data_IF_673233726203
#
_entry.id   IF_673233726203
#
_cell.length_a   1.000
_cell.length_b   1.000
_cell.length_c   1.000
_cell.angle_alpha   90.00
_cell.angle_beta   90.00
_cell.angle_gamma   90.00
#
_symmetry.space_group_name_H-M   'P 1'
#
loop_
_entity.id
_entity.type
_entity.pdbx_description
1 polymer ?
#
# COMPACT_ATOMS: atom_id res chain seq x y z
N UNK A 1 6.19 -15.18 -8.45
CA UNK A 1 5.98 -15.35 -7.36
C UNK A 1 6.26 -14.35 -6.44
N UNK A 2 6.01 -12.93 -5.84
CA UNK A 2 6.17 -12.03 -5.64
C UNK A 2 7.28 -11.95 -3.91
N UNK A 3 8.44 -11.67 -3.55
CA UNK A 3 8.67 -11.51 -2.13
C UNK A 3 9.29 -10.12 -1.66
N UNK A 4 8.54 -9.82 -0.55
CA UNK A 4 8.88 -8.67 -0.09
C UNK A 4 9.77 -8.61 1.21
N UNK A 5 11.20 -7.63 0.76
CA UNK A 5 12.53 -7.78 1.61
C UNK A 5 12.72 -6.19 2.42
N UNK A 6 12.90 -6.07 3.47
CA UNK A 6 13.48 -5.03 4.10
C UNK A 6 14.17 -4.28 3.73
N UNK A 7 14.57 -3.21 2.45
CA UNK A 7 16.23 -3.02 2.29
C UNK A 7 16.60 -2.28 3.27
N UNK A 8 18.17 -2.49 2.79
CA UNK A 8 19.07 -1.78 3.87
C UNK A 8 19.40 -0.24 4.30
N UNK A 9 18.26 0.39 3.06
CA UNK A 9 18.32 1.61 2.69
C UNK A 9 16.82 2.44 3.07
N UNK A 10 16.24 1.84 3.92
CA UNK A 10 15.18 1.71 3.93
C UNK A 10 14.65 3.48 4.86
N UNK A 11 14.20 4.41 3.89
CA UNK A 11 13.83 5.79 4.19
C UNK A 11 13.30 6.41 5.70
N UNK A 12 12.46 5.16 6.04
CA UNK A 12 11.81 5.50 7.35
C UNK A 12 10.22 5.95 7.02
N UNK A 13 9.67 6.58 7.49
CA UNK A 13 8.34 7.18 7.31
C UNK A 13 8.02 7.64 6.62
N UNK A 14 6.95 8.11 5.24
CA UNK A 14 6.88 9.31 4.26
C UNK A 14 5.53 9.62 4.23
N UNK A 15 5.58 9.87 3.48
CA UNK A 15 4.01 10.99 3.29
C UNK A 15 3.61 10.82 1.34
N UNK A 16 3.22 9.74 1.25
CA UNK A 16 2.17 10.10 -0.68
C UNK A 16 1.19 11.25 -0.43
N UNK A 17 1.66 11.35 -1.47
CA UNK A 17 0.63 12.59 -2.01
C UNK A 17 -0.08 12.50 -3.52
N UNK A 18 -1.27 12.08 -3.49
CA UNK A 18 -1.43 12.05 -4.84
C UNK A 18 -2.41 13.03 -5.40
N UNK A 19 -1.78 13.63 -6.85
CA UNK A 19 -2.25 14.66 -7.30
C UNK A 19 -3.00 14.51 -8.46
N UNK A 20 -3.69 15.48 -8.50
CA UNK A 20 -4.93 15.86 -9.69
C UNK A 20 -4.40 15.91 -10.78
N UNK A 21 -3.13 15.45 -11.16
CA UNK A 21 -2.31 16.18 -12.76
C UNK A 21 -1.48 14.48 -12.77
N UNK A 22 -0.96 14.41 -13.89
CA UNK A 22 0.02 13.42 -14.45
C UNK A 22 2.05 14.15 -14.15
N UNK A 23 2.54 13.83 -14.05
CA UNK A 23 4.08 14.38 -14.13
C UNK A 23 4.86 13.11 -14.92
N UNK A 24 5.02 13.47 -15.93
CA UNK A 24 6.19 12.56 -16.54
C UNK A 24 7.15 11.80 -16.05
N UNK A 25 7.74 13.10 -15.24
CA UNK A 25 9.22 13.06 -14.65
C UNK A 25 9.31 11.59 -13.97
N UNK A 26 9.63 10.48 -13.71
CA UNK A 26 9.99 9.87 -12.50
C UNK A 26 11.43 9.85 -12.06
N UNK A 27 11.51 10.82 -11.04
CA UNK A 27 12.69 10.47 -10.24
C UNK A 27 13.06 11.50 -8.84
N UNK A 28 14.18 11.43 -8.24
CA UNK A 28 14.10 12.19 -7.29
C UNK A 28 14.18 13.86 -7.51
N UNK A 29 13.64 14.27 -6.79
CA UNK A 29 13.02 16.19 -6.92
C UNK A 29 13.43 16.77 -5.53
N UNK A 30 14.03 17.66 -5.86
CA UNK A 30 14.37 18.90 -4.52
C UNK A 30 12.93 19.33 -4.55
N UNK A 31 11.58 19.06 -4.31
CA UNK A 31 10.77 19.38 -4.18
C UNK A 31 10.81 20.21 -2.85
N UNK A 32 10.70 19.45 -1.35
CA UNK A 32 11.38 19.87 -0.17
C UNK A 32 11.17 21.46 -0.08
N UNK A 33 10.20 21.95 1.26
CA UNK A 33 10.84 23.53 1.36
C UNK A 33 10.50 24.76 0.27
N UNK A 34 10.73 24.26 -0.96
CA UNK A 34 10.98 25.46 -1.49
C UNK A 34 9.22 25.64 -2.51
N UNK A 35 9.13 24.08 -2.73
CA UNK A 35 8.02 24.16 -4.15
C UNK A 35 7.10 23.46 -3.93
N UNK A 36 6.88 22.24 -2.07
CA UNK A 36 5.84 21.78 -2.05
C UNK A 36 6.13 21.92 -0.20
N UNK A 37 4.93 23.21 0.31
CA UNK A 37 4.89 23.44 1.49
C UNK A 37 3.16 22.96 1.61
N UNK A 38 2.88 22.20 1.72
CA UNK A 38 0.94 21.66 2.79
C UNK A 38 1.07 22.44 3.50
N UNK A 39 0.28 23.86 3.76
CA UNK A 39 -0.72 24.01 5.13
C UNK A 39 -1.37 23.57 6.01
N UNK A 40 -1.20 22.86 6.92
CA UNK A 40 -3.06 22.44 7.33
C UNK A 40 -3.56 24.02 8.11
N UNK A 41 -4.87 23.68 7.66
CA UNK A 41 -6.11 24.38 8.00
C UNK A 41 -6.87 23.94 8.87
N UNK A 42 -8.26 24.55 9.54
CA UNK A 42 -8.23 24.40 10.54
C UNK A 42 -9.19 23.28 10.85
N UNK A 43 -9.95 23.45 9.24
CA UNK A 43 -10.78 22.32 9.16
C UNK A 43 -10.15 21.19 8.93
N UNK A 44 -8.42 20.98 8.92
CA UNK A 44 -8.46 19.73 8.52
C UNK A 44 -7.90 19.09 7.21
N UNK A 45 -8.05 20.01 6.67
CA UNK A 45 -7.90 19.87 4.92
C UNK A 45 -6.22 20.46 5.24
N UNK A 46 -5.96 20.40 4.05
CA UNK A 46 -4.17 21.06 4.09
C UNK A 46 -4.33 21.42 2.51
N UNK A 47 -3.56 22.87 2.48
CA UNK A 47 -3.70 23.57 1.19
C UNK A 47 -1.98 23.77 0.76
N UNK A 48 -1.92 23.41 -0.50
CA UNK A 48 -0.57 23.65 -1.43
C UNK A 48 -0.98 24.20 -2.62
N UNK A 49 0.37 24.87 -3.33
CA UNK A 49 0.42 25.54 -4.47
C UNK A 49 1.41 24.60 -5.43
N UNK A 50 0.63 24.21 -6.71
CA UNK A 50 1.94 23.41 -7.45
C UNK A 50 1.47 24.07 -8.98
N UNK A 51 2.56 24.35 -9.31
CA UNK A 51 2.86 25.26 -10.67
C UNK A 51 1.64 26.54 -10.83
N UNK A 52 1.38 26.87 -10.07
CA UNK A 52 0.78 28.17 -9.66
C UNK A 52 -0.88 27.77 -9.27
N UNK A 53 -1.49 26.69 -9.09
CA UNK A 53 -2.93 25.95 -9.23
C UNK A 53 -2.82 26.04 -7.52
N UNK A 54 -3.75 26.22 -7.13
CA UNK A 54 -4.05 25.60 -5.52
C UNK A 54 -4.72 24.78 -5.61
N UNK A 55 -4.55 23.44 -4.59
CA UNK A 55 -4.14 22.25 -4.27
C UNK A 55 -5.22 22.30 -2.76
N UNK A 56 -6.17 21.70 -2.80
CA UNK A 56 -6.78 21.45 -1.43
C UNK A 56 -6.79 19.60 -0.83
N UNK A 57 -5.97 19.41 0.09
CA UNK A 57 -5.61 18.02 -0.21
C UNK A 57 -6.43 17.38 1.19
N UNK A 58 -7.08 16.99 1.32
CA UNK A 58 -7.41 15.86 2.22
C UNK A 58 -6.41 14.28 2.78
N UNK A 59 -6.58 14.44 4.20
CA UNK A 59 -5.65 13.22 4.84
C UNK A 59 -6.66 11.86 5.07
N UNK A 60 -6.23 10.56 4.47
CA UNK A 60 -6.65 9.94 4.41
C UNK A 60 -6.04 8.72 4.96
N UNK A 61 -6.43 8.12 6.37
CA UNK A 61 -5.56 7.02 7.26
C UNK A 61 -5.74 5.79 6.55
N UNK A 62 -4.78 4.85 6.98
CA UNK A 62 -4.69 3.96 6.69
C UNK A 62 -5.60 3.34 7.58
N UNK A 63 -6.70 2.13 7.27
CA UNK A 63 -7.35 1.40 8.74
C UNK A 63 -6.40 0.53 9.12
N UNK A 64 -6.91 0.10 10.57
CA UNK A 64 -6.34 -0.35 11.73
C UNK A 64 -6.03 -1.83 10.82
N UNK A 65 -4.95 -2.30 11.29
CA UNK A 65 -4.72 -3.84 10.66
C UNK A 65 -3.97 -4.26 9.22
N UNK A 66 -3.47 -2.48 8.55
CA UNK A 66 -3.37 -2.53 7.34
C UNK A 66 -1.76 -1.68 7.34
N UNK A 67 -1.19 -1.79 6.76
CA UNK A 67 0.05 -0.91 6.76
C UNK A 67 0.35 -0.14 5.12
N UNK A 68 0.95 0.67 5.12
CA UNK A 68 1.35 1.51 3.76
C UNK A 68 2.60 1.19 3.32
N UNK A 69 3.55 0.38 2.45
CA UNK A 69 4.38 0.29 1.98
C UNK A 69 4.73 1.08 0.77
N UNK A 70 6.28 1.50 0.65
CA UNK A 70 6.80 1.66 -0.65
C UNK A 70 7.55 0.89 -1.20
N UNK A 71 7.27 0.05 -2.35
CA UNK A 71 8.23 -0.72 -2.91
C UNK A 71 8.86 -0.53 -3.97
N UNK A 72 10.43 -1.18 -4.00
CA UNK A 72 11.08 -0.62 -5.25
C UNK A 72 10.96 -2.16 -5.91
N UNK A 73 10.95 -2.28 -7.10
CA UNK A 73 11.10 -3.59 -8.17
C UNK A 73 12.85 -3.47 -8.40
N UNK A 74 13.29 -5.00 -7.77
CA UNK A 74 14.74 -4.73 -7.92
C UNK A 74 14.25 -6.25 -9.32
N UNK A 75 16.07 -6.17 -10.10
CA UNK A 75 16.11 -7.37 -10.61
C UNK A 75 16.04 -9.03 -9.97
N UNK A 76 16.49 -8.53 -8.87
CA UNK A 76 16.72 -10.06 -7.67
C UNK A 76 15.58 -10.86 -7.82
N UNK A 77 16.00 -12.31 -8.25
CA UNK A 77 15.57 -13.67 -8.37
C UNK A 77 15.40 -14.02 -7.02
N UNK A 78 14.94 -14.63 -5.94
CA UNK A 78 15.57 -15.95 -5.12
C UNK A 78 15.44 -16.83 -5.57
N UNK A 79 16.49 -17.59 -5.36
CA UNK A 79 16.90 -19.12 -6.33
C UNK A 79 15.51 -20.38 -5.88
N UNK A 80 15.31 -20.68 -7.28
CA UNK A 80 14.17 -22.01 -6.47
C UNK A 80 14.38 -22.76 -5.66
N UNK A 81 13.27 -22.74 -4.51
CA UNK A 81 13.41 -23.56 -3.31
C UNK A 81 13.65 -25.52 -4.05
N UNK A 82 14.86 -25.91 -4.09
CA UNK A 82 14.64 -27.33 -4.28
C UNK A 82 13.83 -27.64 -3.39
N UNK A 83 12.75 -28.25 -2.85
CA UNK A 83 12.46 -29.24 -1.91
C UNK A 83 13.30 -30.62 -1.92
N UNK A 84 14.49 -30.44 -1.30
CA UNK A 84 15.12 -31.69 -1.15
C UNK A 84 14.76 -31.90 0.03
N UNK A 85 14.07 -33.26 0.08
CA UNK A 85 13.35 -34.13 1.03
C UNK A 85 11.71 -34.46 1.35
N UNK A 86 11.82 -35.32 -0.07
CA UNK A 86 10.54 -35.92 -0.19
C UNK A 86 10.92 -37.15 -1.17
N UNK A 87 10.56 -38.53 -0.50
CA UNK A 87 11.26 -40.07 -0.99
C UNK A 87 10.43 -40.08 -2.41
N UNK A 88 11.71 -40.65 -3.40
CA UNK A 88 11.86 -41.31 -4.43
C UNK A 88 10.75 -42.54 -4.43
N UNK A 89 9.16 -41.72 -5.03
CA UNK A 89 8.48 -42.54 -5.72
C UNK A 89 7.38 -41.86 -6.26
N UNK A 90 7.25 -42.11 -7.51
CA UNK A 90 6.44 -41.95 -8.91
C UNK A 90 5.18 -40.69 -8.32
N UNK A 91 5.45 -39.67 -9.73
CA UNK A 91 4.13 -38.86 -10.44
C UNK A 91 5.29 -37.75 -11.14
N UNK A 92 4.98 -38.09 -12.30
CA UNK A 92 5.26 -36.86 -13.22
C UNK A 92 4.34 -35.54 -12.61
N UNK A 93 5.19 -34.69 -12.18
CA UNK A 93 4.76 -33.58 -11.78
C UNK A 93 5.86 -32.70 -12.57
N UNK A 94 5.11 -31.80 -13.05
CA UNK A 94 6.00 -30.59 -14.04
C UNK A 94 5.89 -29.27 -12.83
N UNK A 95 6.84 -29.32 -12.46
CA UNK A 95 7.90 -29.35 -11.29
C UNK A 95 7.92 -27.42 -12.03
N UNK A 96 6.31 -26.62 -11.85
CA UNK A 96 6.37 -25.31 -12.22
C UNK A 96 7.49 -24.50 -11.29
N UNK A 97 8.74 -24.02 -11.57
CA UNK A 97 9.64 -23.87 -10.97
C UNK A 97 9.17 -22.47 -10.88
N UNK A 98 8.81 -21.75 -10.25
CA UNK A 98 8.24 -20.43 -9.86
C UNK A 98 9.29 -19.44 -9.30
N UNK A 99 9.41 -18.98 -10.60
CA UNK A 99 10.53 -18.01 -9.84
C UNK A 99 10.33 -16.28 -8.82
N UNK A 100 10.46 -16.58 -7.81
CA UNK A 100 10.35 -15.40 -6.81
C UNK A 100 11.01 -14.38 -7.05
N UNK A 101 10.14 -13.28 -7.35
CA UNK A 101 11.25 -11.98 -7.67
C UNK A 101 10.74 -10.87 -6.09
N UNK A 102 11.91 -10.45 -5.86
CA UNK A 102 12.31 -9.44 -4.86
C UNK A 102 11.73 -8.10 -5.32
N UNK A 103 11.10 -7.91 -4.36
CA UNK A 103 10.67 -6.22 -4.32
C UNK A 103 11.27 -5.60 -2.18
N UNK A 104 11.95 -4.75 -2.64
CA UNK A 104 12.27 -4.02 -1.85
C UNK A 104 11.64 -2.93 -1.07
N UNK A 105 11.23 -3.18 0.45
CA UNK A 105 10.48 -1.99 1.16
C UNK A 105 11.65 -0.63 1.55
N UNK A 106 11.23 0.60 0.59
CA UNK A 106 11.90 1.43 0.84
C UNK A 106 11.34 2.79 1.54
N UNK A 107 9.89 2.40 2.43
CA UNK A 107 9.70 3.38 2.86
C UNK A 107 8.41 3.07 3.44
N UNK A 108 7.88 2.87 4.67
CA UNK A 108 6.68 2.74 5.33
C UNK A 108 5.48 4.19 5.50
N UNK A 109 4.10 4.36 5.42
CA UNK A 109 3.41 5.53 5.48
C UNK A 109 2.07 5.00 6.22
N UNK A 110 1.24 5.71 7.38
CA UNK A 110 0.25 5.50 7.61
C UNK A 110 -0.50 6.02 7.28
N UNK A 111 -0.40 7.36 6.87
CA UNK A 111 -1.47 8.11 5.64
C UNK A 111 -1.04 8.52 4.10
N UNK A 112 -2.09 8.58 3.57
CA UNK A 112 -1.55 9.48 2.18
C UNK A 112 -2.93 10.59 2.55
N UNK A 113 -1.99 11.39 1.36
CA UNK A 113 -3.10 12.90 1.16
C UNK A 113 -3.61 12.95 -0.59
N UNK A 114 -4.82 12.71 -0.34
CA UNK A 114 -5.48 12.90 -1.94
C UNK A 114 -5.51 14.67 -2.19
N UNK A 115 -5.49 15.16 -3.32
CA UNK A 115 -5.43 16.59 -3.45
C UNK A 115 -6.43 16.34 -4.76
N UNK A 116 -7.35 17.52 -4.51
CA UNK A 116 -8.34 18.20 -5.40
C UNK A 116 -7.94 19.66 -5.92
N UNK A 117 -8.34 19.73 -7.15
CA UNK A 117 -7.99 22.09 -7.83
C UNK A 117 -8.74 22.39 -6.97
N UNK A 118 -8.55 23.06 -6.39
CA UNK A 118 -9.29 24.12 -5.84
C UNK A 118 -10.32 23.98 -4.23
N UNK A 119 -10.71 22.74 -4.56
CA UNK A 119 -11.88 22.24 -3.51
C UNK A 119 -11.47 20.47 -2.97
N UNK A 120 -11.18 20.50 -2.05
CA UNK A 120 -10.85 19.27 -1.26
C UNK A 120 -11.59 18.24 -1.97
N UNK A 121 -11.12 16.51 -2.77
CA UNK A 121 -11.98 15.80 -2.99
C UNK A 121 -13.21 15.39 -1.13
N UNK A 122 -13.79 15.10 -1.80
CA UNK A 122 -15.85 14.85 -0.54
C UNK A 122 -14.91 13.29 -0.07
N UNK A 123 -14.84 12.87 0.92
CA UNK A 123 -14.99 12.13 1.37
C UNK A 123 -15.69 10.51 1.43
N UNK A 124 -16.96 10.88 0.90
CA UNK A 124 -18.19 9.65 0.54
C UNK A 124 -17.97 9.61 -0.75
N UNK A 125 -17.42 10.27 -1.79
CA UNK A 125 -17.32 10.05 -3.42
C UNK A 125 -16.28 10.08 -3.86
N UNK A 126 -15.04 10.69 -3.01
CA UNK A 126 -13.71 10.20 -3.94
C UNK A 126 -13.05 8.44 -3.59
N UNK A 127 -13.04 8.09 -5.11
CA UNK A 127 -12.84 6.80 -5.22
C UNK A 127 -11.82 5.90 -4.55
N UNK A 128 -10.42 7.30 -3.98
CA UNK A 128 -9.24 6.88 -3.07
C UNK A 128 -9.72 7.00 -1.28
N UNK A 129 -11.05 7.51 -1.20
CA UNK A 129 -11.17 7.49 -0.07
C UNK A 129 -12.36 6.22 0.33
N UNK A 130 -13.33 6.00 -0.52
CA UNK A 130 -14.21 4.84 -0.82
C UNK A 130 -13.14 3.66 -0.77
N UNK A 131 -12.29 3.67 -1.58
CA UNK A 131 -10.85 2.16 -1.92
C UNK A 131 -10.31 1.52 -0.56
N UNK A 132 -9.93 2.58 0.27
CA UNK A 132 -9.22 2.86 1.78
C UNK A 132 -10.14 2.54 2.52
N UNK A 133 -11.59 3.45 2.62
CA UNK A 133 -11.76 3.01 4.19
C UNK A 133 -13.27 2.21 3.89
N UNK A 134 -13.79 2.12 2.74
CA UNK A 134 -15.17 0.64 2.32
C UNK A 134 -14.39 -0.59 1.87
N UNK A 135 -13.77 -0.29 0.81
CA UNK A 135 -13.65 -1.46 0.05
C UNK A 135 -12.50 -2.90 0.69
N UNK A 136 -11.66 -2.29 1.63
CA UNK A 136 -11.00 -3.03 2.81
C UNK A 136 -11.78 -3.90 3.63
N UNK A 137 -12.39 -2.85 4.58
CA UNK A 137 -13.13 -3.62 5.19
C UNK A 137 -14.67 -4.40 4.54
N UNK A 138 -14.75 -4.07 3.28
CA UNK A 138 -15.90 -5.02 2.91
C UNK A 138 -14.76 -6.53 2.85
N UNK A 139 -14.13 -6.26 1.67
CA UNK A 139 -13.31 -7.56 1.12
C UNK A 139 -12.53 -8.22 2.62
N UNK A 140 -12.28 -7.68 3.47
CA UNK A 140 -12.08 -8.61 5.15
C UNK A 140 -13.33 -9.28 5.08
N UNK A 141 -14.40 -8.60 5.44
CA UNK A 141 -15.98 -9.35 5.36
C UNK A 141 -16.04 -10.81 4.78
N UNK A 142 -16.23 -10.48 3.56
CA UNK A 142 -15.95 -11.45 1.94
C UNK A 142 -15.00 -12.44 2.23
N UNK A 143 -13.97 -12.18 2.89
CA UNK A 143 -12.78 -12.94 2.79
C UNK A 143 -12.78 -13.63 4.15
N UNK A 144 -13.78 -13.34 5.16
CA UNK A 144 -12.87 -13.92 6.22
C UNK A 144 -13.67 -15.51 6.71
N UNK A 145 -13.08 -16.20 6.67
CA UNK A 145 -13.06 -17.83 7.32
C UNK A 145 -14.16 -17.92 8.16
N UNK A 146 -15.71 -18.40 8.30
CA UNK A 146 -16.76 -18.71 9.25
C UNK A 146 -16.05 -19.42 10.55
N UNK A 147 -15.77 -18.29 12.01
CA UNK A 147 -15.33 -19.12 12.76
C UNK A 147 -15.89 -20.41 13.07
N UNK A 148 -15.29 -21.48 13.09
CA UNK A 148 -15.89 -22.94 13.09
C UNK A 148 -16.76 -22.76 15.06
N UNK A 149 -18.00 -22.86 15.08
CA UNK A 149 -18.22 -22.62 16.57
C UNK A 149 -18.40 -24.11 16.75
N UNK A 150 -17.00 -23.83 18.02
CA UNK A 150 -17.11 -25.07 18.77
C UNK A 150 -17.98 -25.70 19.82
N UNK A 151 -18.85 -26.54 18.79
CA UNK A 151 -19.88 -27.20 19.52
C UNK A 151 -19.12 -28.31 20.59
N UNK A 152 -18.53 -27.72 21.55
CA UNK A 152 -18.33 -28.20 23.17
C UNK A 152 -18.96 -28.27 24.06
N UNK A 153 -20.01 -29.60 24.27
CA UNK A 153 -20.53 -30.43 25.20
C UNK A 153 -21.93 -29.50 26.03
N UNK A 154 -22.55 -30.22 26.01
CA UNK A 154 -23.74 -29.95 27.63
C UNK A 154 -24.39 -31.39 27.07
N UNK A 155 -23.30 -32.20 27.61
CA UNK A 155 -24.25 -33.76 27.89
C UNK A 155 -23.80 -34.30 29.45
N UNK A 156 -24.93 -33.40 30.40
CA UNK A 156 -25.14 -34.04 31.80
C UNK A 156 -26.13 -33.39 31.84
#
# INVERSE_FOLDING_TARGET
MLSIQRSSSHSGKCTPNLLPCRIEHNGPVNAADRYWRPEEEDDGTRTAHFRGRKLCGRKLEIPDGYRGVVLSNTSRVLPPQSDTERDADAGESEEQNIEVRVMEEVGDFDQVVVWGHEVAPDENEDPYSKGIGEWLSFSEALHSTPRQKDTADSSK
#
